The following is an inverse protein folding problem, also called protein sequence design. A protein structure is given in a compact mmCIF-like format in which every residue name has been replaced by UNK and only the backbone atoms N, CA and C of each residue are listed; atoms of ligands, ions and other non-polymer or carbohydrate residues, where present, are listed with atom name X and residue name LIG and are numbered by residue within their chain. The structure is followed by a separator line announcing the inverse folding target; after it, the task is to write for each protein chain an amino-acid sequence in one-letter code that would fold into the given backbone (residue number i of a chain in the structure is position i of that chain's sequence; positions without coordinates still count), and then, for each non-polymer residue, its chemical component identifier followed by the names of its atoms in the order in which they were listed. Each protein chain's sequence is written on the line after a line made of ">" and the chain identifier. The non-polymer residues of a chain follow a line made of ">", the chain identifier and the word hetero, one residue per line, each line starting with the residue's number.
data_IF_926339695437
#
_entry.id   IF_926339695437
#
_cell.length_a   1.000
_cell.length_b   1.000
_cell.length_c   1.000
_cell.angle_alpha   90.00
_cell.angle_beta   90.00
_cell.angle_gamma   90.00
#
_symmetry.space_group_name_H-M   'P 1'
#
loop_
_entity.id
_entity.type
_entity.pdbx_description
1 polymer ?
#
# COMPACT_ATOMS: atom_id res chain seq x y z
N UNK A 1 -0.09 -8.05 -10.82
CA UNK A 1 -1.03 -8.47 -10.01
C UNK A 1 -2.44 -7.83 -9.75
N UNK A 2 -3.26 -8.73 -8.82
CA UNK A 2 -4.07 -7.77 -8.75
C UNK A 2 -4.93 -8.44 -7.00
N UNK A 3 -5.98 -7.62 -6.34
CA UNK A 3 -6.41 -7.68 -4.75
C UNK A 3 -7.00 -6.99 -4.67
N UNK A 4 -7.93 -7.97 -3.70
CA UNK A 4 -8.94 -7.02 -3.18
C UNK A 4 -8.83 -6.57 -2.07
N UNK A 5 -9.58 -5.42 -1.30
CA UNK A 5 -9.10 -4.80 0.09
C UNK A 5 -10.92 -4.81 0.49
N UNK A 6 -11.18 -4.86 1.51
CA UNK A 6 -12.20 -4.61 2.22
C UNK A 6 -11.87 -3.36 3.37
N UNK A 7 -13.16 -2.84 3.21
CA UNK A 7 -13.20 -1.70 4.35
C UNK A 7 -14.71 -1.16 4.32
N UNK A 8 -15.06 -0.17 5.88
CA UNK A 8 -15.64 0.22 6.14
C UNK A 8 -15.93 1.91 6.09
N UNK A 9 -14.91 1.99 5.89
CA UNK A 9 -15.06 4.13 5.53
C UNK A 9 -15.22 4.64 4.39
N UNK A 10 -15.96 5.50 4.59
CA UNK A 10 -16.72 6.24 3.64
C UNK A 10 -16.04 7.84 3.11
N UNK A 11 -15.81 7.89 2.05
CA UNK A 11 -15.33 9.37 1.83
C UNK A 11 -15.98 10.58 1.95
N UNK A 12 -15.76 11.81 1.73
CA UNK A 12 -15.83 13.20 2.53
C UNK A 12 -15.78 13.37 3.72
N UNK A 13 -15.24 12.74 4.59
CA UNK A 13 -15.23 12.78 6.20
C UNK A 13 -13.84 13.43 6.67
N UNK A 14 -14.66 14.51 7.68
CA UNK A 14 -12.84 14.98 8.06
C UNK A 14 -12.69 14.29 9.41
N UNK A 15 -11.52 14.05 9.35
CA UNK A 15 -10.76 13.22 10.42
C UNK A 15 -9.63 13.42 11.06
N UNK A 16 -9.04 12.94 12.17
CA UNK A 16 -7.72 13.61 12.72
C UNK A 16 -6.47 13.50 12.18
N UNK A 17 -5.67 14.14 11.69
CA UNK A 17 -4.73 14.18 10.60
C UNK A 17 -4.98 14.41 9.43
N UNK A 18 -5.82 13.31 8.58
CA UNK A 18 -6.39 13.40 7.68
C UNK A 18 -7.79 12.82 7.49
N UNK A 19 -8.59 12.56 6.40
CA UNK A 19 -9.34 11.88 5.82
C UNK A 19 -9.66 10.63 6.42
N UNK A 20 -10.00 9.99 6.90
CA UNK A 20 -10.48 8.96 7.41
C UNK A 20 -10.71 7.36 6.31
N UNK A 21 -10.75 7.98 5.01
CA UNK A 21 -10.78 7.11 3.61
C UNK A 21 -9.65 7.88 2.58
N UNK A 22 -9.71 9.00 2.49
CA UNK A 22 -9.37 9.37 1.41
C UNK A 22 -7.92 9.57 1.77
N UNK A 23 -7.61 9.68 2.98
CA UNK A 23 -6.06 10.09 3.07
C UNK A 23 -5.15 8.51 3.78
N UNK A 24 -6.16 7.19 3.68
CA UNK A 24 -5.37 6.36 4.05
C UNK A 24 -4.85 5.57 2.49
N UNK A 25 -3.69 5.69 1.73
CA UNK A 25 -3.34 5.52 0.43
C UNK A 25 -2.89 4.16 0.44
N UNK A 26 -3.73 3.45 -0.43
CA UNK A 26 -2.97 2.11 -0.94
C UNK A 26 -2.16 2.24 -1.71
N UNK A 27 -0.85 1.56 -1.74
CA UNK A 27 0.38 1.28 -2.25
C UNK A 27 0.56 -0.07 -2.60
N UNK A 28 1.21 -0.27 -4.00
CA UNK A 28 1.59 -1.64 -4.09
C UNK A 28 2.30 -1.39 -5.16
N UNK A 29 3.42 -2.10 -4.77
CA UNK A 29 4.27 -2.63 -5.45
C UNK A 29 5.29 -4.19 -5.97
N UNK A 30 6.41 -4.13 -6.96
CA UNK A 30 7.00 -5.55 -7.55
C UNK A 30 8.26 -5.20 -7.15
N UNK A 31 9.47 -5.44 -6.27
CA UNK A 31 10.53 -5.33 -6.41
C UNK A 31 11.43 -7.35 -6.44
N UNK A 32 12.72 -6.55 -6.86
CA UNK A 32 13.83 -7.63 -6.79
C UNK A 32 14.20 -7.70 -5.32
N UNK A 33 14.50 -6.89 -4.90
CA UNK A 33 14.89 -7.16 -3.02
C UNK A 33 13.79 -7.14 -2.05
N UNK A 34 14.44 -7.99 -1.11
CA UNK A 34 13.59 -8.71 -0.11
C UNK A 34 13.03 -7.38 0.74
N UNK A 35 11.62 -7.20 1.30
CA UNK A 35 11.65 -6.02 2.33
C UNK A 35 12.51 -5.91 3.61
N UNK A 36 13.20 -5.51 3.98
CA UNK A 36 14.27 -5.62 5.48
C UNK A 36 14.12 -4.32 6.26
N UNK A 37 13.94 -4.80 7.56
CA UNK A 37 14.38 -3.53 8.43
C UNK A 37 15.51 -3.14 8.13
N UNK A 38 16.38 -1.70 8.32
CA UNK A 38 17.54 -1.24 7.92
C UNK A 38 17.64 -0.19 9.31
N UNK A 39 18.66 -0.25 9.34
CA UNK A 39 18.91 0.82 10.28
C UNK A 39 19.21 1.70 9.77
N UNK A 40 18.64 3.52 10.19
CA UNK A 40 19.16 4.63 9.23
C UNK A 40 19.48 6.05 10.73
N UNK A 41 20.31 6.36 10.23
CA UNK A 41 20.62 7.49 11.08
C UNK A 41 19.89 9.41 10.95
N UNK A 42 18.60 9.25 11.63
CA UNK A 42 18.04 10.48 11.26
C UNK A 42 18.52 11.55 12.56
N UNK A 43 18.50 12.65 12.09
CA UNK A 43 18.69 13.91 13.32
C UNK A 43 19.55 13.09 14.65
N UNK A 44 21.03 12.34 14.17
CA UNK A 44 21.46 11.39 15.19
C UNK A 44 21.11 10.66 16.22
N UNK A 45 20.19 10.04 15.57
CA UNK A 45 18.97 8.98 16.47
C UNK A 45 19.35 8.03 15.34
N UNK A 46 18.90 6.76 15.54
CA UNK A 46 19.18 5.65 14.58
C UNK A 46 17.62 5.26 14.64
N UNK A 47 16.82 4.96 14.12
CA UNK A 47 15.71 4.44 13.60
C UNK A 47 15.60 3.48 12.73
N UNK A 48 14.60 2.25 12.95
CA UNK A 48 14.43 1.11 11.94
C UNK A 48 13.29 1.83 10.46
N UNK A 49 14.02 1.37 9.18
CA UNK A 49 12.93 1.88 8.18
C UNK A 49 13.04 0.74 7.33
N UNK A 50 12.50 0.73 6.16
CA UNK A 50 12.27 -0.88 5.44
C UNK A 50 13.35 -0.36 4.45
N UNK A 51 13.97 -1.05 3.90
CA UNK A 51 15.18 -0.96 2.41
C UNK A 51 14.19 -0.79 1.18
N UNK A 52 13.18 -0.43 1.20
CA UNK A 52 12.37 -0.13 0.37
C UNK A 52 11.78 1.13 -0.18
N UNK A 53 11.76 2.27 -1.01
CA UNK A 53 11.29 3.32 -1.22
C UNK A 53 9.62 3.20 -1.75
N UNK A 54 9.13 3.44 -0.51
CA UNK A 54 7.21 3.79 -0.69
C UNK A 54 7.20 4.57 -0.81
N UNK A 55 7.94 6.09 -0.78
CA UNK A 55 7.36 7.41 -0.74
C UNK A 55 6.68 7.86 0.92
N UNK A 56 5.97 8.33 0.73
CA UNK A 56 4.92 8.97 1.96
C UNK A 56 3.67 9.50 1.85
N UNK A 57 2.67 9.07 2.05
CA UNK A 57 1.29 9.24 2.44
C UNK A 57 0.73 8.64 0.94
N UNK A 58 0.80 10.18 0.38
CA UNK A 58 -0.07 10.31 -1.12
C UNK A 58 1.04 10.27 -2.20
N UNK A 59 2.40 10.36 -1.91
CA UNK A 59 3.53 10.49 -2.87
C UNK A 59 4.18 9.25 -2.97
N UNK A 60 4.27 8.56 -4.11
CA UNK A 60 4.67 7.61 -4.87
C UNK A 60 6.14 6.94 -4.51
N UNK A 61 6.69 6.39 -4.09
CA UNK A 61 8.32 6.22 -4.31
C UNK A 61 8.50 5.56 -5.43
N UNK A 62 10.46 5.23 -5.28
CA UNK A 62 10.44 4.75 -6.23
C UNK A 62 10.10 3.25 -6.38
N UNK A 63 9.88 2.47 -5.04
CA UNK A 63 9.60 0.61 -5.34
C UNK A 63 8.02 0.52 -5.64
N UNK A 64 7.23 1.35 -4.58
CA UNK A 64 5.97 1.38 -4.70
C UNK A 64 4.93 2.20 -5.02
N UNK A 65 3.84 2.56 -5.78
CA UNK A 65 3.24 3.19 -6.22
C UNK A 65 1.82 3.32 -5.30
N UNK A 66 1.62 4.82 -5.35
CA UNK A 66 -0.43 4.72 -4.75
C UNK A 66 -1.25 4.19 -5.86
N UNK A 67 -1.75 3.57 -5.39
CA UNK A 67 -2.86 3.18 -6.46
C UNK A 67 -4.48 3.42 -6.36
N UNK A 68 -4.74 4.35 -5.52
CA UNK A 68 -5.66 4.52 -5.08
C UNK A 68 -6.06 4.74 -3.55
N UNK A 69 -6.94 5.07 -2.99
CA UNK A 69 -7.44 5.12 -1.14
C UNK A 69 -8.46 4.47 -1.11
N UNK A 70 -9.07 3.76 0.68
CA UNK A 70 -9.72 2.97 1.04
C UNK A 70 -11.03 3.21 1.10
N UNK A 71 -11.45 4.25 0.30
CA UNK A 71 -13.06 4.48 0.30
C UNK A 71 -13.64 3.71 -0.28
N UNK A 72 -14.76 3.17 0.34
CA UNK A 72 -15.71 1.98 0.15
C UNK A 72 -16.87 2.43 -1.16
N UNK A 73 -17.38 1.38 -1.88
CA UNK A 73 -18.02 1.96 -3.26
C UNK A 73 -18.87 2.44 -3.19
N UNK A 74 -20.12 2.51 -2.20
CA UNK A 74 -21.20 2.58 -1.62
C UNK A 74 -21.42 3.45 -0.16
N UNK A 75 -21.02 4.51 0.22
CA UNK A 75 -21.59 5.36 1.45
C UNK A 75 -22.67 5.11 1.92
N UNK A 76 -23.52 4.65 1.42
CA UNK A 76 -25.14 4.57 2.37
C UNK A 76 -25.02 2.99 2.89
N UNK A 77 -24.26 2.12 2.49
CA UNK A 77 -24.30 0.70 2.97
C UNK A 77 -23.25 0.93 3.99
N UNK A 78 -23.88 0.09 5.08
CA UNK A 78 -22.93 -0.13 6.35
C UNK A 78 -22.43 -1.48 5.80
N UNK A 79 -21.32 -1.20 6.59
CA UNK A 79 -20.35 -2.68 6.85
C UNK A 79 -19.14 -2.87 5.75
N UNK A 80 -18.33 -3.69 6.04
CA UNK A 80 -16.98 -3.88 5.37
C UNK A 80 -17.80 -4.36 3.37
N UNK A 81 -16.88 -3.32 2.89
CA UNK A 81 -17.05 -3.55 1.35
C UNK A 81 -15.63 -3.92 0.37
N UNK A 82 -16.00 -4.59 -0.82
CA UNK A 82 -14.96 -4.71 -1.40
C UNK A 82 -14.18 -3.45 -1.93
N UNK A 83 -12.79 -3.28 -2.26
CA UNK A 83 -12.29 -2.54 -3.44
C UNK A 83 -11.13 -3.40 -4.13
N UNK A 84 -11.49 -3.64 -5.56
CA UNK A 84 -10.36 -4.19 -6.03
C UNK A 84 -9.19 -3.17 -6.42
N UNK A 85 -8.04 -3.80 -6.65
CA UNK A 85 -6.86 -3.01 -7.22
C UNK A 85 -5.84 -3.77 -7.94
N UNK A 86 -5.07 -2.99 -9.31
CA UNK A 86 -4.29 -3.85 -10.01
C UNK A 86 -3.60 -3.00 -9.90
N UNK A 87 -1.83 -3.58 -10.30
CA UNK A 87 -0.93 -3.23 -10.24
C UNK A 87 -0.26 -3.65 -11.36
N UNK A 88 0.84 -3.51 -12.29
CA UNK A 88 1.36 -3.89 -13.22
C UNK A 88 3.02 -3.38 -13.41
N UNK A 89 3.80 -4.03 -13.05
CA UNK A 89 5.47 -3.68 -13.64
C UNK A 89 6.56 -4.61 -14.04
N UNK A 90 7.13 -4.15 -14.81
CA UNK A 90 8.03 -4.48 -15.43
C UNK A 90 9.33 -4.83 -14.66
N UNK A 91 10.01 -6.15 -13.94
CA UNK A 91 11.00 -5.94 -13.21
C UNK A 91 11.98 -7.10 -13.51
N UNK A 92 13.11 -7.07 -13.48
CA UNK A 92 14.62 -8.48 -13.26
C UNK A 92 14.59 -8.90 -12.09
N UNK A 93 14.39 -10.16 -11.89
CA UNK A 93 14.23 -10.90 -10.63
C UNK A 93 15.93 -10.49 -9.91
N UNK A 94 15.99 -11.07 -8.77
CA UNK A 94 17.28 -11.14 -8.53
C UNK A 94 18.12 -12.42 -8.54
N UNK A 95 19.04 -12.59 -8.27
CA UNK A 95 20.24 -13.73 -8.76
C UNK A 95 19.55 -15.36 -8.49
N UNK A 96 18.49 -15.06 -7.88
CA UNK A 96 17.80 -16.29 -7.48
C UNK A 96 16.66 -16.50 -7.84
N UNK A 97 15.90 -15.29 -9.36
CA UNK A 97 15.23 -15.68 -9.85
C UNK A 97 13.96 -15.40 -8.74
N UNK A 98 14.41 -14.25 -7.73
CA UNK A 98 12.96 -13.97 -6.98
C UNK A 98 12.41 -12.53 -7.19
N UNK A 99 11.03 -12.51 -7.04
CA UNK A 99 10.60 -11.12 -6.81
C UNK A 99 9.73 -10.63 -5.39
N UNK A 100 9.42 -9.94 -5.40
CA UNK A 100 8.60 -9.45 -3.44
C UNK A 100 7.92 -8.67 -4.39
N UNK A 101 6.29 -8.90 -3.65
CA UNK A 101 4.92 -8.31 -3.70
C UNK A 101 4.67 -6.76 -2.53
N UNK A 102 4.60 -5.95 -2.69
CA UNK A 102 4.50 -5.01 -1.55
C UNK A 102 2.89 -4.63 -2.03
N UNK A 103 1.98 -5.09 -1.13
CA UNK A 103 0.67 -4.14 -1.07
C UNK A 103 0.76 -3.72 0.94
N UNK A 104 -0.09 -2.59 0.71
CA UNK A 104 -0.43 -2.20 2.18
C UNK A 104 -0.88 -0.50 2.09
N UNK A 105 -0.78 -0.25 2.85
CA UNK A 105 -1.14 2.01 2.84
C UNK A 105 -0.36 2.10 3.79
N UNK A 106 -0.17 3.02 3.62
CA UNK A 106 0.35 5.12 4.49
C UNK A 106 -0.53 5.15 4.72
N UNK A 107 -1.08 6.32 5.55
CA UNK A 107 -1.62 6.87 6.07
C UNK A 107 -1.12 8.47 6.34
N UNK A 108 -1.87 9.35 6.10
CA UNK A 108 -1.91 10.41 6.61
C UNK A 108 -3.21 10.93 8.20
N UNK A 109 -3.88 9.72 7.93
CA UNK A 109 -5.24 9.32 9.00
C UNK A 109 -4.46 9.28 10.29
N UNK A 110 -5.10 9.17 11.61
CA UNK A 110 -4.30 9.00 12.21
C UNK A 110 -5.06 8.08 13.82
N UNK A 111 -6.49 8.00 13.04
CA UNK A 111 -7.31 7.42 13.66
C UNK A 111 -6.77 5.59 13.46
N UNK A 112 -7.84 4.50 14.29
CA UNK A 112 -7.66 3.39 13.68
C UNK A 112 -8.05 3.36 12.62
N UNK A 113 -7.64 2.56 11.99
CA UNK A 113 -8.04 1.89 10.56
C UNK A 113 -8.16 0.18 10.52
N UNK A 114 -9.58 -0.31 9.91
CA UNK A 114 -9.07 -1.87 9.97
C UNK A 114 -9.36 -2.14 8.58
N UNK A 115 -8.73 -2.90 8.01
CA UNK A 115 -8.99 -3.36 6.70
C UNK A 115 -8.49 -4.90 6.33
N UNK A 116 -9.15 -5.34 5.06
CA UNK A 116 -8.70 -6.69 5.07
C UNK A 116 -8.12 -6.81 3.35
N UNK A 117 -7.53 -7.93 3.61
CA UNK A 117 -6.83 -8.27 2.45
C UNK A 117 -7.01 -9.27 1.73
N UNK A 118 -7.56 -9.47 0.57
CA UNK A 118 -8.09 -11.09 0.14
C UNK A 118 -7.65 -11.10 -1.67
N UNK A 119 -7.94 -12.60 -1.95
CA UNK A 119 -7.78 -12.46 -3.37
C UNK A 119 -6.66 -11.96 -4.22
N UNK A 120 -6.01 -11.75 -3.43
CA UNK A 120 -3.91 -11.50 -4.20
C UNK A 120 -3.59 -12.62 -5.51
N UNK A 121 -4.01 -11.67 -6.53
CA UNK A 121 -3.51 -12.92 -7.83
C UNK A 121 -2.23 -12.06 -8.15
N UNK A 122 -1.30 -12.99 -8.64
CA UNK A 122 -0.20 -12.50 -9.86
C UNK A 122 0.14 -13.71 -10.64
N UNK A 123 0.08 -12.66 -11.95
CA UNK A 123 0.73 -13.16 -13.06
C UNK A 123 1.97 -12.85 -13.48
N UNK A 124 2.81 -13.43 -14.15
CA UNK A 124 4.26 -13.01 -14.40
C UNK A 124 4.26 -13.59 -15.94
N UNK A 125 4.87 -13.35 -17.12
CA UNK A 125 5.12 -13.57 -18.13
C UNK A 125 6.61 -13.17 -18.55
N UNK A 126 7.80 -13.84 -18.89
CA UNK A 126 8.23 -13.31 -19.10
C UNK A 126 9.02 -12.64 -20.28
N UNK A 127 10.15 -11.79 -20.34
CA UNK A 127 9.50 -10.69 -21.55
C UNK A 127 10.99 -11.45 -22.58
#
# INVERSE_FOLDING_TARGET
>A
MSFAMYTDQQGGMVGIGGAPAESVFVKAGIVNKEPRAVVVEEAGTPYYRMNVDIGNQSISGEDAKVIGDITKPNPDKAGFQRVDFDYSATVTSNAQGEIYLLIGTDSGFEGLTTLYYNDIKVAATPK
#
